data_IF_254807140791
#
_entry.id   IF_254807140791
#
_cell.length_a   1.000
_cell.length_b   1.000
_cell.length_c   1.000
_cell.angle_alpha   90.00
_cell.angle_beta   90.00
_cell.angle_gamma   90.00
#
_symmetry.space_group_name_H-M   'P 1'
#
loop_
_entity.id
_entity.type
_entity.pdbx_description
1 polymer ?
#
# COMPACT_ATOMS: atom_id res chain seq x y z
N UNK A 1 55.56 -22.83 67.65
CA UNK A 1 56.25 -21.74 66.91
C UNK A 1 55.22 -21.80 66.05
N UNK A 2 54.03 -19.86 66.39
CA UNK A 2 54.26 -19.00 66.30
C UNK A 2 53.93 -18.28 64.88
N UNK A 3 52.23 -18.30 64.96
CA UNK A 3 52.21 -16.45 64.76
C UNK A 3 51.88 -16.53 63.55
N UNK A 4 50.70 -15.35 62.91
CA UNK A 4 50.18 -14.42 63.93
C UNK A 4 48.57 -14.34 62.76
N UNK A 5 47.70 -13.95 63.45
CA UNK A 5 46.80 -13.03 62.86
C UNK A 5 47.26 -11.85 62.12
N UNK A 6 46.21 -11.42 61.09
CA UNK A 6 45.92 -10.00 60.12
C UNK A 6 44.31 -10.07 60.52
N UNK A 7 44.07 -8.93 61.64
CA UNK A 7 42.64 -8.16 61.48
C UNK A 7 42.27 -8.03 59.89
N UNK A 8 41.21 -8.04 59.61
CA UNK A 8 40.32 -7.57 58.46
C UNK A 8 39.68 -6.20 59.35
N UNK A 9 39.88 -5.00 58.84
CA UNK A 9 39.27 -3.59 58.84
C UNK A 9 38.27 -3.90 58.18
N UNK A 10 36.97 -3.90 58.50
CA UNK A 10 35.40 -4.18 57.88
C UNK A 10 35.40 -2.47 57.32
N UNK A 11 35.42 -1.69 56.38
CA UNK A 11 35.13 -0.87 55.44
C UNK A 11 33.92 -0.99 55.24
N UNK A 12 32.48 -0.41 55.95
CA UNK A 12 31.23 -0.71 54.73
C UNK A 12 31.27 0.25 54.11
N UNK A 13 30.99 0.07 52.44
CA UNK A 13 30.73 1.25 52.00
C UNK A 13 29.57 0.25 51.30
N UNK A 14 28.50 1.85 51.66
CA UNK A 14 27.12 1.29 51.59
C UNK A 14 26.94 2.27 49.87
N UNK A 15 27.14 0.76 49.06
CA UNK A 15 26.40 1.10 47.38
C UNK A 15 25.16 1.56 47.16
N UNK A 16 24.86 2.77 47.28
CA UNK A 16 23.30 3.16 47.00
C UNK A 16 23.01 3.28 45.38
N UNK A 17 22.43 1.47 45.10
CA UNK A 17 21.93 0.98 43.62
C UNK A 17 21.30 2.17 43.88
N UNK A 18 21.24 3.39 43.03
CA UNK A 18 20.38 3.99 42.07
C UNK A 18 19.65 2.86 41.30
N UNK A 19 18.26 2.31 41.74
CA UNK A 19 18.09 1.96 39.94
C UNK A 19 16.79 2.89 39.60
N UNK A 20 17.89 3.59 38.64
CA UNK A 20 17.18 4.34 37.55
C UNK A 20 16.02 3.26 36.95
N UNK A 21 15.12 3.61 37.20
CA UNK A 21 13.69 3.32 36.38
C UNK A 21 13.99 3.76 35.07
N UNK A 22 14.61 2.67 34.05
CA UNK A 22 14.85 3.22 32.47
C UNK A 22 13.17 2.59 32.43
N UNK A 23 12.46 3.89 32.05
CA UNK A 23 11.04 3.45 31.57
C UNK A 23 11.53 3.04 29.74
N UNK A 24 11.11 1.58 29.70
CA UNK A 24 10.88 1.14 28.21
C UNK A 24 10.00 1.80 27.89
N UNK A 25 10.69 2.89 26.94
CA UNK A 25 9.54 3.40 25.86
C UNK A 25 9.39 2.08 24.83
N UNK A 26 7.98 1.57 25.42
CA UNK A 26 8.01 0.36 24.70
C UNK A 26 7.87 0.75 23.00
N UNK A 27 8.63 0.66 21.96
CA UNK A 27 8.24 0.89 20.49
C UNK A 27 6.66 0.98 20.50
N UNK A 28 6.47 2.02 19.97
CA UNK A 28 4.66 2.68 20.14
C UNK A 28 4.23 1.67 18.77
N UNK A 29 3.50 1.15 19.17
CA UNK A 29 2.83 -0.48 17.83
C UNK A 29 2.75 0.26 16.33
N UNK A 30 3.54 -0.19 15.49
CA UNK A 30 3.45 0.34 14.64
C UNK A 30 1.80 1.13 13.41
N UNK A 31 1.29 1.82 14.11
CA UNK A 31 -0.27 2.06 13.75
C UNK A 31 -0.39 1.73 12.52
N UNK A 32 -1.83 0.86 11.87
CA UNK A 32 -1.95 0.66 10.34
C UNK A 32 -2.77 2.95 9.73
N UNK A 33 -2.08 3.03 8.81
CA UNK A 33 -2.36 4.67 8.30
C UNK A 33 -3.32 4.66 7.63
N UNK A 34 -4.57 5.62 7.48
CA UNK A 34 -5.61 6.13 6.58
C UNK A 34 -4.44 6.74 5.66
N UNK A 35 -4.57 6.37 4.13
CA UNK A 35 -4.24 6.86 2.99
C UNK A 35 -4.96 7.63 1.97
N UNK A 36 -4.42 8.41 0.78
CA UNK A 36 -5.41 8.99 0.01
C UNK A 36 -4.38 8.42 -1.06
N UNK A 37 -5.25 7.77 -2.80
CA UNK A 37 -4.75 7.91 -3.54
C UNK A 37 -4.56 8.94 -4.77
N UNK A 38 -3.67 10.14 -5.23
CA UNK A 38 -3.65 10.70 -6.28
C UNK A 38 -4.97 10.24 -7.74
N UNK A 39 -4.93 9.26 -7.42
CA UNK A 39 -5.57 8.62 -8.53
C UNK A 39 -6.70 8.97 -9.19
N UNK A 40 -7.61 9.42 -8.56
CA UNK A 40 -8.88 10.47 -8.46
C UNK A 40 -8.42 11.46 -8.62
N UNK A 41 -7.40 12.32 -8.83
CA UNK A 41 -6.38 13.46 -8.66
C UNK A 41 -6.00 14.03 -9.92
N UNK A 42 -6.35 13.40 -11.39
CA UNK A 42 -5.62 13.33 -12.37
C UNK A 42 -5.40 14.97 -13.09
N UNK A 43 -6.62 15.93 -13.05
CA UNK A 43 -6.33 17.32 -13.20
C UNK A 43 -5.40 17.80 -12.56
N UNK A 44 -5.35 17.26 -11.05
CA UNK A 44 -4.48 18.33 -10.00
C UNK A 44 -3.08 18.25 -10.35
N UNK A 45 -2.86 19.33 -10.25
CA UNK A 45 -0.61 19.05 -10.22
C UNK A 45 -0.42 18.56 -9.04
N UNK A 46 0.55 17.89 -9.06
CA UNK A 46 1.53 17.30 -7.88
C UNK A 46 0.93 18.09 -6.60
N UNK A 47 2.02 19.39 -6.22
CA UNK A 47 2.30 20.90 -6.01
C UNK A 47 0.78 21.23 -5.17
N UNK A 48 -0.04 20.70 -5.59
CA UNK A 48 -1.67 21.14 -5.08
C UNK A 48 -1.90 19.63 -4.96
N UNK A 49 -2.05 18.63 -4.85
CA UNK A 49 -2.28 17.44 -4.32
C UNK A 49 -2.10 17.18 -3.36
N UNK A 50 -0.42 17.09 -3.23
CA UNK A 50 0.19 16.24 -2.16
C UNK A 50 -0.63 16.88 -0.62
N UNK A 51 0.31 18.74 -1.04
CA UNK A 51 0.09 19.22 0.46
C UNK A 51 -1.55 19.16 0.95
N UNK A 52 -1.98 18.97 -0.13
CA UNK A 52 -3.80 19.36 -0.01
C UNK A 52 -4.03 17.99 1.16
N UNK A 53 -3.79 16.64 0.29
CA UNK A 53 -4.12 15.33 1.31
C UNK A 53 -3.08 15.46 2.35
N UNK A 54 -2.08 16.08 2.83
CA UNK A 54 -1.65 16.07 4.55
C UNK A 54 -2.17 16.97 4.98
N UNK A 55 -3.39 18.61 4.26
CA UNK A 55 -3.94 19.12 4.86
C UNK A 55 -5.26 18.72 5.51
N UNK A 56 -5.77 17.90 4.68
CA UNK A 56 -7.31 17.23 4.77
C UNK A 56 -6.97 16.14 6.05
N UNK A 57 -5.61 15.69 6.43
CA UNK A 57 -5.19 15.04 7.67
C UNK A 57 -5.47 13.10 7.31
N UNK A 58 -4.85 13.10 6.08
CA UNK A 58 -4.38 11.61 6.11
C UNK A 58 -3.10 11.21 6.67
N UNK A 59 -2.75 10.19 6.61
CA UNK A 59 -1.67 9.88 7.62
C UNK A 59 -0.51 9.65 5.95
N UNK A 60 -1.10 9.07 5.37
CA UNK A 60 -0.31 8.41 3.81
C UNK A 60 -0.81 9.02 2.70
N UNK A 61 0.45 8.36 1.91
CA UNK A 61 -0.04 8.81 0.32
C UNK A 61 0.29 7.56 -0.93
N UNK A 62 -0.47 7.38 -1.98
CA UNK A 62 -0.26 6.97 -2.68
C UNK A 62 -0.11 7.59 -4.40
N UNK A 63 1.11 7.01 -5.11
CA UNK A 63 1.34 8.24 -6.12
C UNK A 63 0.92 7.56 -7.31
N UNK A 64 0.19 7.98 -8.81
CA UNK A 64 -0.48 7.46 -9.33
C UNK A 64 0.36 7.16 -10.21
N UNK A 65 1.44 6.49 -11.10
CA UNK A 65 1.91 6.82 -11.98
C UNK A 65 2.07 6.33 -13.42
N UNK A 66 0.56 6.22 -13.80
CA UNK A 66 -0.05 6.53 -14.91
C UNK A 66 0.23 6.97 -16.41
N UNK A 67 -0.01 6.43 -17.33
CA UNK A 67 0.39 7.84 -18.36
C UNK A 67 -1.14 8.52 -18.28
N UNK A 68 -0.22 10.30 -18.21
CA UNK A 68 -1.46 11.00 -18.19
C UNK A 68 -1.85 11.95 -16.98
N UNK A 69 -0.96 11.17 -16.13
CA UNK A 69 -1.06 11.57 -14.50
C UNK A 69 -0.18 12.37 -14.14
N UNK A 70 -0.19 13.70 -13.22
CA UNK A 70 0.75 14.53 -13.46
C UNK A 70 2.40 13.90 -12.62
N UNK A 71 1.85 12.76 -12.30
CA UNK A 71 3.37 11.70 -11.23
C UNK A 71 3.83 10.66 -12.22
N UNK A 72 3.23 10.68 -13.74
CA UNK A 72 3.73 10.10 -14.93
C UNK A 72 5.83 10.22 -15.00
N UNK A 73 6.32 8.96 -14.15
CA UNK A 73 7.80 8.75 -14.19
C UNK A 73 8.23 9.79 -15.55
N UNK A 74 7.85 8.95 -16.82
CA UNK A 74 8.14 9.97 -18.28
C UNK A 74 8.25 10.93 -18.30
N UNK A 75 7.20 12.12 -17.47
CA UNK A 75 7.03 13.58 -17.51
C UNK A 75 8.26 14.68 -15.98
N UNK A 76 8.54 13.58 -15.40
CA UNK A 76 9.27 13.90 -14.18
C UNK A 76 10.33 14.37 -14.19
N UNK A 77 11.30 14.97 -14.14
CA UNK A 77 12.67 15.79 -14.33
C UNK A 77 13.43 15.01 -12.92
N UNK A 78 14.55 15.38 -12.55
CA UNK A 78 15.13 15.09 -11.19
C UNK A 78 14.68 16.06 -10.15
N UNK A 79 14.34 17.10 -10.65
CA UNK A 79 14.13 18.52 -9.92
C UNK A 79 12.83 17.90 -9.33
N UNK A 80 11.35 17.32 -10.47
CA UNK A 80 10.84 17.55 -10.40
C UNK A 80 10.35 16.76 -9.24
N UNK A 81 11.60 15.10 -9.24
CA UNK A 81 11.10 14.25 -8.38
C UNK A 81 11.92 14.48 -6.84
N UNK A 82 12.46 14.99 -6.78
CA UNK A 82 13.29 15.44 -5.38
C UNK A 82 11.96 17.11 -4.69
N UNK A 83 11.47 17.92 -5.71
CA UNK A 83 9.94 18.11 -4.83
C UNK A 83 8.79 17.40 -4.78
N UNK A 84 8.45 16.69 -5.46
CA UNK A 84 7.80 15.61 -4.34
C UNK A 84 7.80 15.06 -3.67
N UNK A 85 8.99 14.79 -2.80
CA UNK A 85 9.88 14.54 -1.86
C UNK A 85 9.85 15.22 -0.54
N UNK A 86 10.35 16.25 -1.22
CA UNK A 86 10.26 17.59 0.11
C UNK A 86 8.41 17.25 0.57
N UNK A 87 7.46 18.05 -0.70
CA UNK A 87 6.24 17.89 -0.24
C UNK A 87 5.72 16.94 0.33
N UNK A 88 6.24 15.85 0.43
CA UNK A 88 5.50 14.98 0.79
C UNK A 88 5.99 15.20 2.30
N UNK A 89 7.05 14.96 2.33
CA UNK A 89 7.99 14.74 4.34
C UNK A 89 7.13 16.21 4.46
N UNK A 90 6.92 17.57 4.10
CA UNK A 90 6.24 18.82 4.57
C UNK A 90 5.40 18.61 5.05
N UNK A 91 4.26 17.68 3.76
CA UNK A 91 3.02 17.44 4.27
C UNK A 91 2.75 16.47 5.17
N UNK A 92 3.61 16.09 5.94
CA UNK A 92 3.77 15.04 7.10
C UNK A 92 3.46 13.26 6.72
N UNK A 93 3.27 13.19 5.13
CA UNK A 93 2.53 12.11 4.85
C UNK A 93 3.57 10.89 4.67
N UNK A 94 3.40 9.81 4.66
CA UNK A 94 4.30 8.80 4.08
C UNK A 94 4.26 8.18 2.99
N UNK A 95 4.80 8.02 2.46
CA UNK A 95 4.62 7.56 0.72
C UNK A 95 4.53 5.82 0.98
N UNK A 96 3.25 5.11 0.77
CA UNK A 96 3.34 3.62 1.13
C UNK A 96 3.04 3.33 -0.10
N UNK A 97 2.46 3.59 -1.43
CA UNK A 97 2.06 2.55 -2.56
C UNK A 97 2.26 3.93 -3.86
N UNK A 98 3.19 3.37 -4.76
CA UNK A 98 3.25 3.56 -6.40
C UNK A 98 2.40 2.96 -7.38
N UNK A 99 1.18 3.37 -7.67
CA UNK A 99 0.25 2.90 -8.63
C UNK A 99 0.79 2.38 -9.69
N UNK A 100 0.70 1.49 -10.22
CA UNK A 100 0.96 1.34 -11.75
C UNK A 100 0.06 0.03 -12.71
N UNK A 101 -0.13 0.31 -14.11
CA UNK A 101 -1.44 -0.63 -14.25
C UNK A 101 -0.53 -1.66 -15.85
N UNK A 102 0.09 -2.46 -15.05
CA UNK A 102 1.28 -3.49 -16.16
C UNK A 102 0.71 -4.84 -16.32
N UNK A 103 -0.54 -4.90 -16.94
CA UNK A 103 -0.82 -6.43 -17.61
C UNK A 103 0.10 -7.07 -18.37
N UNK A 104 0.89 -7.99 -18.08
CA UNK A 104 1.39 -9.19 -18.91
C UNK A 104 1.02 -8.84 -20.59
N UNK A 105 1.88 -9.35 -20.85
CA UNK A 105 1.64 -9.87 -22.38
C UNK A 105 2.66 -10.28 -23.35
N UNK A 106 1.92 -11.20 -24.22
CA UNK A 106 2.91 -12.17 -25.11
C UNK A 106 4.03 -11.49 -26.09
N UNK A 107 3.61 -10.15 -26.41
CA UNK A 107 3.79 -9.39 -27.88
C UNK A 107 5.78 -8.73 -26.79
N UNK A 108 6.67 -9.20 -27.81
CA UNK A 108 7.79 -9.09 -26.78
C UNK A 108 8.08 -7.25 -26.56
N UNK A 109 7.65 -6.86 -27.88
CA UNK A 109 7.67 -5.56 -27.60
C UNK A 109 6.99 -4.40 -26.59
N UNK A 110 5.58 -4.78 -26.58
CA UNK A 110 4.85 -4.31 -25.84
C UNK A 110 5.37 -4.88 -24.32
N UNK A 111 5.86 -6.38 -23.63
CA UNK A 111 6.33 -6.84 -22.60
C UNK A 111 7.82 -6.42 -22.19
N UNK A 112 8.48 -5.50 -23.20
CA UNK A 112 10.25 -4.66 -22.80
C UNK A 112 9.24 -3.56 -22.70
N UNK A 113 8.18 -2.89 -22.92
CA UNK A 113 7.98 -1.48 -22.71
C UNK A 113 7.22 -1.28 -21.44
N UNK A 114 6.80 -2.37 -20.79
CA UNK A 114 6.05 -2.98 -19.22
C UNK A 114 6.99 -3.33 -18.48
N UNK A 115 7.54 -3.63 -19.01
CA UNK A 115 9.44 -4.42 -17.86
C UNK A 115 9.88 -2.49 -17.73
N UNK A 116 10.30 -1.94 -18.92
CA UNK A 116 11.03 -1.14 -18.49
C UNK A 116 10.33 0.41 -17.60
N UNK A 117 9.11 0.46 -17.54
CA UNK A 117 7.98 1.28 -16.74
C UNK A 117 7.84 0.24 -15.46
N UNK A 118 8.14 -0.59 -15.57
CA UNK A 118 7.89 -1.27 -13.72
C UNK A 118 9.60 -0.61 -13.44
N UNK A 119 10.52 -0.84 -14.14
CA UNK A 119 11.59 -0.48 -13.39
C UNK A 119 11.69 0.76 -13.08
N UNK A 120 11.06 1.97 -14.63
CA UNK A 120 10.92 3.02 -13.81
C UNK A 120 10.49 3.52 -12.48
N UNK A 121 9.09 2.82 -12.06
CA UNK A 121 8.55 2.97 -10.92
C UNK A 121 9.60 2.23 -9.50
N UNK A 122 10.55 1.31 -9.62
CA UNK A 122 11.10 1.12 -8.84
C UNK A 122 12.25 1.88 -8.70
N UNK A 123 13.25 2.44 -9.49
CA UNK A 123 13.37 3.96 -9.48
C UNK A 123 13.29 4.58 -8.42
N UNK A 124 11.77 5.08 -8.89
CA UNK A 124 11.12 6.39 -8.09
C UNK A 124 10.67 5.74 -7.00
N UNK A 125 10.50 4.71 -6.60
CA UNK A 125 10.19 4.03 -5.27
C UNK A 125 11.10 4.22 -4.34
N UNK A 126 12.83 4.08 -5.31
CA UNK A 126 13.99 3.90 -4.18
C UNK A 126 14.36 6.06 -3.96
N UNK A 127 14.06 6.41 -4.83
CA UNK A 127 14.41 8.07 -4.54
C UNK A 127 13.52 8.59 -3.48
N UNK A 128 12.25 8.13 -3.47
CA UNK A 128 11.05 9.08 -2.76
C UNK A 128 10.82 8.45 -1.18
N UNK A 129 11.33 6.90 -1.29
CA UNK A 129 11.01 6.02 0.04
C UNK A 129 12.54 6.14 0.36
N UNK A 130 13.61 6.16 0.30
CA UNK A 130 15.18 6.13 0.86
C UNK A 130 15.27 4.74 1.55
N UNK A 131 15.00 4.60 2.77
CA UNK A 131 15.27 3.00 3.62
C UNK A 131 14.05 2.36 3.44
N UNK A 132 12.71 2.95 3.10
CA UNK A 132 11.69 2.12 3.36
C UNK A 132 11.14 2.66 2.06
N UNK A 133 11.09 1.91 0.74
CA UNK A 133 10.60 2.29 -0.84
C UNK A 133 8.99 1.61 -0.29
N UNK A 134 8.32 2.43 -1.05
CA UNK A 134 6.60 2.39 -1.22
C UNK A 134 6.61 0.89 -1.83
N UNK A 135 5.42 0.15 -1.89
CA UNK A 135 4.98 -0.86 -2.54
C UNK A 135 4.59 -0.28 -3.59
N UNK A 136 4.82 -0.86 -5.32
CA UNK A 136 4.88 -0.74 -6.55
C UNK A 136 3.32 -1.64 -6.53
N UNK A 137 2.61 -1.43 -6.52
CA UNK A 137 1.08 -1.93 -6.99
C UNK A 137 1.08 -1.91 -8.50
N UNK A 138 -0.05 -3.02 -9.02
CA UNK A 138 -0.06 -3.35 -10.47
C UNK A 138 -1.21 -3.99 -10.99
N UNK A 139 -2.51 -3.83 -11.61
CA UNK A 139 -3.20 -5.20 -11.96
C UNK A 139 -2.99 -5.77 -13.06
N UNK A 140 -3.11 -6.82 -13.55
CA UNK A 140 -2.27 -7.55 -14.60
C UNK A 140 -3.26 -7.78 -15.59
N UNK A 141 -4.14 -7.16 -15.75
CA UNK A 141 -5.23 -7.13 -17.09
C UNK A 141 -6.12 -7.82 -17.30
N UNK A 142 -6.73 -7.94 -18.50
CA UNK A 142 -7.78 -8.96 -18.52
C UNK A 142 -7.54 -10.79 -18.92
N UNK A 143 -8.91 -11.12 -19.43
CA UNK A 143 -8.46 -12.44 -20.15
C UNK A 143 -9.11 -13.55 -19.25
N UNK A 144 -9.19 -14.94 -19.83
CA UNK A 144 -9.56 -16.21 -19.16
C UNK A 144 -8.50 -16.75 -18.38
N UNK A 145 -8.56 -16.46 -17.14
CA UNK A 145 -7.93 -17.26 -15.93
C UNK A 145 -7.33 -18.33 -16.33
N UNK A 146 -7.57 -18.98 -17.04
CA UNK A 146 -6.82 -20.50 -17.20
C UNK A 146 -6.22 -20.58 -18.53
N UNK A 147 -6.19 -19.49 -19.32
CA UNK A 147 -5.68 -19.10 -20.39
C UNK A 147 -4.20 -18.33 -20.17
N UNK A 148 -4.32 -17.57 -19.52
CA UNK A 148 -3.14 -17.07 -19.08
C UNK A 148 -2.31 -16.74 -18.05
N UNK A 149 -2.76 -17.93 -16.88
CA UNK A 149 -1.63 -18.24 -15.80
C UNK A 149 -0.43 -18.48 -16.10
N UNK A 150 0.20 -19.42 -17.05
CA UNK A 150 1.23 -19.51 -17.40
C UNK A 150 2.14 -18.11 -17.92
N UNK A 151 1.45 -17.17 -18.45
CA UNK A 151 1.69 -15.88 -19.16
C UNK A 151 2.54 -15.22 -17.99
N UNK A 152 1.44 -15.39 -16.54
CA UNK A 152 1.31 -14.42 -15.66
C UNK A 152 2.42 -15.11 -14.71
N UNK A 153 2.47 -16.15 -14.79
CA UNK A 153 3.80 -16.98 -13.93
C UNK A 153 5.32 -16.24 -14.68
N UNK A 154 5.27 -16.52 -15.96
CA UNK A 154 6.58 -16.46 -16.59
C UNK A 154 6.89 -14.46 -16.44
N UNK A 155 5.96 -14.22 -16.19
CA UNK A 155 6.24 -12.65 -16.05
C UNK A 155 6.80 -11.99 -15.09
N UNK A 156 5.47 -12.51 -14.22
CA UNK A 156 6.01 -11.96 -12.45
C UNK A 156 7.03 -12.75 -11.88
N UNK A 157 7.65 -14.07 -12.39
CA UNK A 157 8.69 -14.37 -12.18
C UNK A 157 10.09 -13.54 -12.36
N UNK A 158 10.47 -12.79 -13.57
CA UNK A 158 10.63 -11.72 -13.94
C UNK A 158 10.86 -10.79 -13.08
N UNK A 159 9.78 -10.05 -12.96
CA UNK A 159 9.15 -9.14 -12.27
C UNK A 159 9.23 -9.11 -10.73
N UNK A 160 9.46 -10.60 -10.25
CA UNK A 160 9.82 -10.34 -8.92
C UNK A 160 11.20 -10.56 -8.38
N UNK A 161 11.98 -10.83 -9.85
CA UNK A 161 13.42 -10.62 -9.50
C UNK A 161 13.96 -9.36 -9.79
N UNK A 162 13.40 -8.68 -10.86
CA UNK A 162 13.64 -7.04 -10.76
C UNK A 162 13.36 -6.26 -9.56
N UNK A 163 12.47 -6.85 -8.82
CA UNK A 163 11.49 -6.22 -7.50
C UNK A 163 12.57 -6.47 -6.17
N UNK A 164 13.61 -7.75 -6.59
CA UNK A 164 14.32 -8.44 -5.00
C UNK A 164 15.61 -7.06 -5.58
N UNK A 165 15.78 -7.60 -6.51
CA UNK A 165 17.00 -6.17 -7.37
C UNK A 165 17.24 -5.12 -6.35
N UNK A 166 15.69 -4.72 -6.77
CA UNK A 166 15.74 -3.26 -6.52
C UNK A 166 15.53 -3.13 -4.70
N UNK A 167 14.87 -4.03 -4.72
CA UNK A 167 14.72 -4.25 -3.16
C UNK A 167 13.47 -3.69 -2.81
N UNK A 168 12.37 -3.51 -3.66
CA UNK A 168 10.71 -2.95 -3.62
C UNK A 168 9.92 -4.22 -3.94
N UNK A 169 8.99 -4.16 -3.00
CA UNK A 169 7.76 -5.14 -2.70
C UNK A 169 6.94 -4.88 -4.44
N UNK A 170 6.66 -5.82 -5.18
CA UNK A 170 6.14 -5.24 -6.30
C UNK A 170 4.29 -6.29 -5.55
N UNK A 171 3.40 -5.58 -5.65
CA UNK A 171 1.96 -6.16 -5.37
C UNK A 171 0.66 -6.08 -6.11
N UNK A 172 0.48 -7.18 -6.81
CA UNK A 172 -0.33 -7.45 -7.49
C UNK A 172 -1.52 -7.21 -7.05
N UNK A 173 -2.82 -6.25 -7.70
CA UNK A 173 -3.90 -6.51 -7.00
C UNK A 173 -5.20 -7.51 -7.77
N UNK A 174 -5.88 -8.06 -7.08
CA UNK A 174 -6.95 -9.04 -7.97
C UNK A 174 -8.04 -7.89 -8.42
N UNK A 175 -8.63 -7.56 -9.40
CA UNK A 175 -9.51 -6.74 -10.13
C UNK A 175 -10.71 -7.24 -11.34
N UNK A 176 -11.73 -6.91 -10.47
CA UNK A 176 -13.19 -7.31 -11.12
C UNK A 176 -12.87 -7.31 -12.34
N UNK A 177 -12.33 -6.69 -13.68
CA UNK A 177 -12.30 -6.59 -14.81
C UNK A 177 -11.22 -7.43 -15.42
N UNK A 178 -10.39 -7.53 -14.57
CA UNK A 178 -9.05 -8.93 -14.78
C UNK A 178 -9.41 -10.23 -14.47
N UNK A 179 -8.29 -10.62 -15.61
CA UNK A 179 -8.68 -12.38 -14.91
C UNK A 179 -8.22 -12.80 -14.09
N UNK A 180 -7.28 -12.00 -13.54
CA UNK A 180 -6.88 -12.10 -11.60
C UNK A 180 -8.21 -11.60 -10.99
N UNK A 181 -8.87 -12.09 -10.44
CA UNK A 181 -9.95 -11.19 -9.99
C UNK A 181 -10.51 -11.79 -8.64
N UNK A 182 -9.93 -12.90 -7.90
CA UNK A 182 -9.94 -13.36 -6.19
C UNK A 182 -8.47 -12.97 -5.92
N UNK A 183 -8.86 -13.05 -4.73
CA UNK A 183 -7.35 -13.38 -3.59
C UNK A 183 -7.04 -14.31 -3.73
N UNK A 184 -7.83 -15.54 -4.02
CA UNK A 184 -7.03 -16.88 -3.92
C UNK A 184 -5.82 -17.55 -5.33
N UNK A 185 -6.71 -16.46 -6.61
CA UNK A 185 -6.17 -15.91 -7.93
C UNK A 185 -4.49 -15.90 -7.80
N UNK A 186 -4.31 -14.43 -7.01
CA UNK A 186 -3.73 -13.83 -6.48
C UNK A 186 -2.52 -14.77 -5.31
N UNK A 187 -3.02 -15.24 -4.59
CA UNK A 187 -2.09 -16.42 -3.75
C UNK A 187 -1.70 -17.70 -4.55
N UNK A 188 -2.56 -18.08 -5.88
CA UNK A 188 -1.78 -18.95 -6.27
C UNK A 188 -0.89 -18.76 -7.18
N UNK A 189 -1.00 -17.32 -7.46
CA UNK A 189 0.57 -17.03 -8.07
C UNK A 189 1.54 -16.50 -7.69
N UNK A 190 1.84 -16.22 -5.82
CA UNK A 190 2.61 -16.00 -5.27
C UNK A 190 3.21 -17.51 -5.17
N UNK A 191 2.64 -18.12 -4.95
CA UNK A 191 2.75 -19.86 -4.11
C UNK A 191 3.62 -20.55 -5.50
N UNK A 192 3.25 -20.02 -6.73
CA UNK A 192 3.85 -20.82 -7.65
C UNK A 192 5.46 -20.35 -7.91
N UNK A 193 5.73 -18.94 -7.93
CA UNK A 193 6.88 -18.06 -7.30
C UNK A 193 7.30 -18.32 -5.84
N UNK A 194 7.36 -19.47 -5.15
CA UNK A 194 8.03 -19.99 -3.91
C UNK A 194 7.80 -19.11 -2.99
N UNK A 195 6.49 -18.30 -2.74
CA UNK A 195 6.29 -16.76 -1.67
C UNK A 195 7.52 -16.32 -2.06
N UNK A 196 8.18 -15.61 -3.08
CA UNK A 196 8.66 -14.88 -2.88
C UNK A 196 8.77 -13.76 -2.29
N UNK A 197 9.43 -12.84 -1.21
CA UNK A 197 8.90 -11.84 -0.24
C UNK A 197 8.67 -10.42 -0.88
N UNK A 198 8.91 -10.45 -2.03
CA UNK A 198 9.22 -9.05 -3.11
C UNK A 198 8.20 -9.23 -3.77
N UNK A 199 6.95 -10.34 -4.32
CA UNK A 199 5.45 -10.92 -4.61
C UNK A 199 4.85 -10.42 -3.54
N UNK A 200 4.21 -9.70 -3.19
CA UNK A 200 2.79 -9.72 -2.60
C UNK A 200 1.72 -9.50 -3.14
N UNK A 201 0.58 -8.76 -2.63
CA UNK A 201 -1.09 -8.70 -3.23
C UNK A 201 -1.31 -7.29 -2.57
N UNK A 202 -2.27 -6.42 -3.11
CA UNK A 202 -2.91 -5.70 -2.76
C UNK A 202 -4.49 -6.47 -2.51
N UNK A 203 -5.38 -5.90 -1.58
CA UNK A 203 -6.24 -6.31 -1.34
C UNK A 203 -7.07 -4.96 -1.17
N UNK A 204 -8.63 -5.37 -2.10
CA UNK A 204 -9.30 -4.32 -2.69
C UNK A 204 -10.61 -4.56 -1.97
N UNK A 205 -11.42 -4.83 -1.58
CA UNK A 205 -12.90 -5.36 -0.80
C UNK A 205 -13.73 -4.81 -1.90
N UNK A 206 -13.74 -3.47 -2.76
CA UNK A 206 -14.80 -3.18 -3.81
C UNK A 206 -14.66 -3.52 -5.06
N UNK A 207 -13.43 -4.88 -5.14
CA UNK A 207 -13.57 -5.36 -6.56
C UNK A 207 -14.25 -7.26 -6.41
N UNK A 208 -14.59 -7.29 -5.09
CA UNK A 208 -15.72 -8.60 -4.49
C UNK A 208 -16.62 -8.81 -3.91
N UNK A 209 -17.02 -7.22 -3.08
CA UNK A 209 -18.47 -7.34 -2.83
C UNK A 209 -19.63 -7.62 -3.16
N UNK A 210 -19.30 -7.39 -4.80
CA UNK A 210 -20.83 -7.75 -5.35
C UNK A 210 -20.97 -9.28 -5.82
N UNK A 211 -19.91 -9.88 -5.53
CA UNK A 211 -19.86 -11.77 -5.43
C UNK A 211 -20.53 -12.66 -4.46
N UNK A 212 -21.58 -11.62 -3.42
CA UNK A 212 -21.60 -13.01 -2.35
C UNK A 212 -20.60 -13.58 -1.23
N UNK A 213 -19.59 -12.75 -1.14
CA UNK A 213 -18.60 -13.29 -0.79
C UNK A 213 -18.23 -12.68 0.58
N UNK A 214 -17.61 -13.54 1.27
CA UNK A 214 -17.24 -13.08 3.05
C UNK A 214 -16.02 -12.68 2.97
N UNK A 215 -15.96 -11.08 2.42
CA UNK A 215 -14.67 -9.85 2.87
C UNK A 215 -14.14 -10.01 3.65
N UNK A 216 -14.47 -10.72 5.05
CA UNK A 216 -13.47 -10.88 6.45
C UNK A 216 -13.01 -12.06 5.90
N UNK A 217 -13.74 -12.78 5.55
CA UNK A 217 -12.56 -13.90 5.85
C UNK A 217 -11.56 -14.08 4.80
N UNK A 218 -12.13 -13.54 3.49
CA UNK A 218 -11.25 -13.53 2.51
C UNK A 218 -9.92 -12.54 3.08
N UNK A 219 -10.01 -11.65 3.46
CA UNK A 219 -9.04 -10.88 4.16
C UNK A 219 -7.93 -11.16 5.38
N UNK A 220 -8.94 -12.20 5.71
CA UNK A 220 -8.03 -12.94 6.93
C UNK A 220 -7.61 -14.41 6.31
N UNK A 221 -7.95 -14.62 5.27
CA UNK A 221 -7.11 -16.11 4.29
C UNK A 221 -6.12 -15.19 3.71
N UNK A 222 -6.18 -13.76 3.19
CA UNK A 222 -5.09 -13.30 2.38
C UNK A 222 -4.22 -12.94 3.31
N UNK A 223 -4.28 -12.61 4.43
CA UNK A 223 -3.53 -11.59 5.04
C UNK A 223 -1.94 -11.80 5.20
N UNK A 224 -1.42 -12.87 5.12
CA UNK A 224 0.30 -13.25 4.99
C UNK A 224 0.70 -12.44 3.73
N UNK A 225 -0.29 -12.40 2.80
CA UNK A 225 0.24 -12.40 1.15
C UNK A 225 0.17 -11.08 1.32
N UNK A 226 -0.29 -9.70 2.02
CA UNK A 226 -0.99 -8.74 1.44
C UNK A 226 -0.27 -7.76 1.81
N UNK A 227 0.84 -6.77 1.07
CA UNK A 227 1.55 -5.82 1.52
C UNK A 227 0.84 -4.21 1.30
N UNK A 228 -0.33 -4.15 0.56
CA UNK A 228 -1.06 -3.03 0.74
C UNK A 228 -2.55 -3.28 0.24
N UNK A 229 -3.57 -2.13 0.96
CA UNK A 229 -4.91 -2.29 1.14
C UNK A 229 -5.69 -1.17 0.67
N UNK A 230 -5.96 -1.17 -0.81
CA UNK A 230 -7.17 -0.08 -1.27
C UNK A 230 -8.49 -0.17 -1.01
N UNK A 231 -9.20 1.12 -1.01
CA UNK A 231 -10.57 1.12 -0.80
C UNK A 231 -11.61 1.37 -1.23
N UNK A 232 -12.64 1.75 -1.38
CA UNK A 232 -13.34 2.36 -2.22
C UNK A 232 -15.04 1.83 -2.00
N UNK A 233 -15.97 2.90 -2.39
CA UNK A 233 -17.36 1.76 -1.92
C UNK A 233 -17.69 1.34 -3.19
N UNK A 234 -18.54 0.29 -3.48
CA UNK A 234 -19.17 -0.21 -4.07
C UNK A 234 -20.76 -0.84 -4.29
N UNK A 235 -21.20 -0.95 -4.97
CA UNK A 235 -22.41 -1.12 -5.10
C UNK A 235 -23.29 -2.16 -6.56
N UNK A 236 -24.22 -2.72 -6.22
CA UNK A 236 -25.09 -3.47 -7.81
C UNK A 236 -26.02 -2.31 -7.66
N UNK A 237 -26.47 -1.40 -8.61
CA UNK A 237 -27.75 -0.33 -8.56
C UNK A 237 -27.78 -1.09 -10.35
N UNK A 238 -29.05 -1.52 -10.31
CA UNK A 238 -29.90 -1.69 -11.62
C UNK A 238 -29.47 -2.67 -12.59
N UNK A 239 -28.83 -3.63 -11.88
CA UNK A 239 -27.54 -4.85 -12.57
C UNK A 239 -26.51 -4.37 -12.52
N UNK A 240 -26.11 -3.30 -12.45
CA UNK A 240 -24.80 -2.57 -12.61
C UNK A 240 -23.92 -2.64 -11.21
N UNK A 241 -22.36 -2.90 -11.54
CA UNK A 241 -21.92 -2.27 -10.31
C UNK A 241 -21.20 -0.48 -10.54
N UNK A 242 -21.27 -0.16 -9.48
CA UNK A 242 -21.12 1.60 -9.70
C UNK A 242 -20.35 1.85 -8.21
N UNK A 243 -18.91 2.55 -8.96
CA UNK A 243 -18.52 2.50 -7.51
C UNK A 243 -18.91 4.11 -6.74
N UNK A 244 -18.53 4.37 -5.25
CA UNK A 244 -18.57 5.74 -4.71
C UNK A 244 -17.32 5.87 -3.73
N UNK A 245 -17.21 7.10 -3.33
CA UNK A 245 -16.10 7.01 -2.47
C UNK A 245 -16.30 6.26 -1.22
N UNK A 246 -14.77 6.09 -0.58
CA UNK A 246 -15.02 5.02 0.61
C UNK A 246 -15.85 5.60 2.09
N UNK A 247 -16.60 4.78 2.39
CA UNK A 247 -17.43 4.74 3.60
C UNK A 247 -18.58 5.86 3.23
N UNK A 248 -18.78 5.79 1.80
CA UNK A 248 -20.31 6.79 1.55
C UNK A 248 -21.46 6.03 1.40
N UNK A 249 -21.48 4.65 1.47
CA UNK A 249 -22.77 3.59 1.27
C UNK A 249 -22.85 2.77 1.64
N UNK A 250 -22.19 2.22 3.12
CA UNK A 250 -22.14 1.50 4.06
C UNK A 250 -21.97 0.32 3.18
N UNK A 251 -22.00 -0.32 1.89
CA UNK A 251 -21.92 -1.54 1.46
C UNK A 251 -20.88 -2.23 2.11
N UNK A 252 -20.02 -1.81 2.35
CA UNK A 252 -18.73 -2.75 3.02
C UNK A 252 -18.67 -2.11 4.75
N UNK A 253 -18.37 -3.59 5.79
CA UNK A 253 -17.55 -3.28 6.73
C UNK A 253 -16.57 -2.93 6.89
N UNK A 254 -16.14 -1.86 6.87
CA UNK A 254 -14.93 -1.40 7.00
C UNK A 254 -14.06 -1.68 8.56
N UNK A 255 -15.56 -1.63 9.36
CA UNK A 255 -14.87 -1.47 11.06
C UNK A 255 -14.58 -3.20 11.12
N UNK A 256 -15.25 -4.08 10.68
CA UNK A 256 -14.74 -5.57 10.21
C UNK A 256 -13.50 -5.88 9.93
N UNK A 257 -13.06 -5.55 9.12
CA UNK A 257 -12.09 -5.28 7.95
C UNK A 257 -10.76 -5.03 8.98
N UNK A 258 -10.60 -3.57 8.91
CA UNK A 258 -10.15 -2.85 9.81
C UNK A 258 -9.45 -3.70 11.29
N UNK A 259 -10.58 -4.64 11.82
CA UNK A 259 -10.69 -4.66 12.96
C UNK A 259 -9.59 -6.36 12.75
N UNK A 260 -9.93 -7.05 11.52
CA UNK A 260 -8.72 -8.01 10.89
C UNK A 260 -7.63 -7.84 10.38
N UNK A 261 -7.07 -6.52 10.05
CA UNK A 261 -5.53 -5.97 9.73
C UNK A 261 -5.19 -5.87 11.82
N UNK A 262 -5.97 -5.39 12.40
CA UNK A 262 -5.29 -4.80 13.51
C UNK A 262 -4.84 -6.26 13.98
N UNK A 263 -5.92 -6.97 14.71
CA UNK A 263 -5.16 -8.40 14.67
C UNK A 263 -4.04 -9.40 14.06
N UNK A 264 -4.12 -9.09 12.70
CA UNK A 264 -3.47 -10.06 12.24
C UNK A 264 -1.95 -9.32 12.12
N UNK A 265 -1.56 -7.65 12.66
CA UNK A 265 -0.75 -7.06 12.91
C UNK A 265 -0.36 -6.76 11.31
N UNK A 266 -0.97 -6.44 10.65
CA UNK A 266 -0.63 -5.61 9.27
C UNK A 266 0.20 -4.16 9.69
N UNK A 267 1.48 -4.07 8.96
CA UNK A 267 1.75 -3.31 9.39
C UNK A 267 1.84 -1.59 8.32
N UNK A 268 1.01 -1.97 7.49
CA UNK A 268 0.27 -1.04 6.07
C UNK A 268 -0.18 0.27 6.35
N UNK A 269 -0.84 0.02 5.17
CA UNK A 269 -1.61 1.71 4.87
C UNK A 269 -2.71 0.87 4.54
N UNK A 270 -3.94 1.47 5.05
CA UNK A 270 -5.20 1.48 4.29
C UNK A 270 -5.69 2.47 3.18
N UNK A 271 -5.74 2.50 2.20
CA UNK A 271 -5.42 3.96 0.99
C UNK A 271 -6.98 4.11 0.27
N UNK A 272 -7.60 5.28 0.38
CA UNK A 272 -8.72 5.86 -0.25
C UNK A 272 -8.31 5.51 -1.90
N UNK A 273 -9.17 4.98 -2.79
CA UNK A 273 -8.65 5.11 -3.92
C UNK A 273 -10.48 5.90 -4.61
N UNK A 274 -10.20 6.92 -4.82
CA UNK A 274 -11.40 7.20 -6.02
C UNK A 274 -11.52 6.53 -7.40
N UNK A 275 -12.22 5.72 -7.82
CA UNK A 275 -12.34 5.38 -8.88
C UNK A 275 -12.73 5.92 -10.16
N UNK A 276 -12.36 5.29 -11.16
CA UNK A 276 -12.56 6.72 -12.65
C UNK A 276 -13.74 6.91 -12.78
N UNK A 277 -14.69 5.53 -12.49
CA UNK A 277 -16.14 5.84 -12.44
C UNK A 277 -17.13 6.82 -11.98
N UNK A 278 -16.40 6.78 -10.62
CA UNK A 278 -16.37 8.62 -9.91
C UNK A 278 -15.73 9.82 -10.43
N UNK A 279 -14.54 9.66 -10.82
CA UNK A 279 -13.63 11.28 -11.17
C UNK A 279 -14.12 11.28 -12.52
N UNK A 280 -14.61 10.67 -13.20
CA UNK A 280 -14.45 11.04 -15.05
C UNK A 280 -15.81 11.50 -14.86
N UNK A 281 -17.10 11.44 -13.53
CA UNK A 281 -18.42 12.07 -13.57
C UNK A 281 -18.46 14.10 -14.18
N UNK A 282 -18.96 14.17 -14.52
CA UNK A 282 -19.45 15.88 -14.89
C UNK A 282 -19.07 16.49 -13.39
N UNK A 283 -18.56 17.58 -12.94
CA UNK A 283 -18.85 18.50 -11.76
C UNK A 283 -17.66 17.53 -10.46
N UNK A 284 -17.03 16.87 -11.03
CA UNK A 284 -16.45 16.13 -9.96
C UNK A 284 -15.34 16.82 -9.48
N UNK A 285 -15.13 16.80 -8.03
CA UNK A 285 -14.60 17.95 -7.38
C UNK A 285 -13.45 16.98 -6.48
N UNK A 286 -12.13 17.17 -7.03
CA UNK A 286 -10.74 15.77 -6.38
C UNK A 286 -10.87 16.22 -5.07
N UNK A 287 -10.70 17.30 -4.55
CA UNK A 287 -10.46 18.35 -3.24
C UNK A 287 -11.53 17.92 -2.42
N UNK A 288 -12.53 18.26 -2.83
CA UNK A 288 -14.01 17.62 -1.73
C UNK A 288 -13.83 16.03 -1.34
N UNK A 289 -13.84 15.16 -2.54
CA UNK A 289 -14.02 13.90 -2.77
C UNK A 289 -12.96 13.51 -1.59
N UNK A 290 -11.49 14.06 -1.51
CA UNK A 290 -10.58 13.24 -0.73
C UNK A 290 -11.04 13.85 0.81
N UNK A 291 -11.79 14.90 0.63
CA UNK A 291 -12.08 15.44 2.66
C UNK A 291 -13.46 14.71 2.89
N UNK A 292 -13.88 14.34 1.88
CA UNK A 292 -15.34 13.28 1.98
C UNK A 292 -14.64 11.92 2.29
N UNK A 293 -13.96 11.01 1.48
CA UNK A 293 -13.39 9.96 2.07
C UNK A 293 -12.48 9.69 3.42
N UNK A 294 -12.02 11.28 3.93
CA UNK A 294 -11.28 11.29 4.96
C UNK A 294 -12.42 11.33 6.40
N UNK A 295 -13.10 12.51 5.96
CA UNK A 295 -14.35 12.07 7.51
C UNK A 295 -14.89 11.19 7.37
N UNK A 296 -15.39 10.47 6.60
CA UNK A 296 -15.67 8.67 6.55
C UNK A 296 -15.13 7.84 7.13
N UNK A 297 -13.74 7.62 7.16
CA UNK A 297 -12.84 6.74 7.45
C UNK A 297 -12.15 6.95 8.83
N UNK A 298 -11.89 8.19 8.81
CA UNK A 298 -11.18 8.46 9.96
C UNK A 298 -11.43 7.80 11.20
N UNK A 299 -12.55 7.66 11.74
CA UNK A 299 -12.87 6.91 12.88
C UNK A 299 -12.75 5.68 13.23
N UNK A 300 -12.19 4.97 11.93
CA UNK A 300 -11.96 3.31 11.70
C UNK A 300 -10.57 3.27 12.39
N UNK A 301 -9.50 4.04 12.57
CA UNK A 301 -8.27 4.28 12.91
C UNK A 301 -7.66 5.38 14.02
N UNK A 302 -8.91 5.63 15.10
CA UNK A 302 -8.42 6.29 15.79
C UNK A 302 -8.43 5.36 17.12
#
# INVERSE_FOLDING_TARGET
MSKLNRREVLGSMAASMMLGNAIAIEPKAKRITLGFSNYGMKNLAYKEAIPYVGKVGFDSLELCLLPGWPTDPKKLSAADRKEIGTLITDSKLKLTALMENLGPSPMPELSKGLQERLEQAFILANELGGKHPPVVQTVLGGGVWEKVQTLYVDTLGKWSELAAKAKVILAIKPHRSGAMNLPSQAIWLIEQLKNSPWLKMVYDPSHLMFRDLDLVKMLKDSLPHVAHVAIKDAAKRDGKIVFDLAGSTNSIDYGALIKVLKEGNYQGDVNCEVSSMVSEKPGYDPLKSAQTCQMNMRKYFE
#
